data_IF_623297316588
#
_entry.id   IF_623297316588
#
_cell.length_a   1.000
_cell.length_b   1.000
_cell.length_c   1.000
_cell.angle_alpha   90.00
_cell.angle_beta   90.00
_cell.angle_gamma   90.00
#
_symmetry.space_group_name_H-M   'P 1'
#
loop_
_entity.id
_entity.type
_entity.pdbx_description
1 polymer ?
#
# COMPACT_ATOMS: atom_id res chain seq x y z
N UNK A 1 -12.72 14.87 3.60
CA UNK A 1 -12.04 13.89 3.72
C UNK A 1 -10.43 14.75 3.19
N UNK A 2 -10.13 15.10 2.03
CA UNK A 2 -9.06 15.97 1.56
C UNK A 2 -8.27 16.36 2.79
N UNK A 3 -8.59 16.88 3.74
CA UNK A 3 -8.36 17.31 5.06
C UNK A 3 -7.93 16.55 5.94
N UNK A 4 -7.99 15.15 5.82
CA UNK A 4 -7.38 14.64 6.88
C UNK A 4 -5.72 13.89 6.13
N UNK A 5 -6.15 13.99 5.00
CA UNK A 5 -4.56 13.63 4.48
C UNK A 5 -3.76 13.90 4.12
N UNK A 6 -3.95 15.10 3.94
CA UNK A 6 -2.69 16.39 3.87
C UNK A 6 -2.61 16.54 5.73
N UNK A 7 -2.84 16.53 6.44
CA UNK A 7 -2.42 16.21 7.93
C UNK A 7 -1.83 14.75 7.87
N UNK A 8 -2.11 14.26 7.36
CA UNK A 8 -1.54 12.49 7.29
C UNK A 8 -0.24 13.01 6.94
N UNK A 9 -0.38 13.28 5.45
CA UNK A 9 1.57 14.17 5.05
C UNK A 9 2.24 14.80 6.37
N UNK A 10 1.64 15.92 6.59
CA UNK A 10 2.28 16.43 7.98
C UNK A 10 2.99 15.62 8.82
N UNK A 11 2.07 15.11 9.39
CA UNK A 11 2.20 13.73 10.44
C UNK A 11 3.69 13.00 10.33
N UNK A 12 3.45 12.68 9.21
CA UNK A 12 4.74 11.48 8.64
C UNK A 12 5.83 12.22 8.61
N UNK A 13 5.99 13.47 8.24
CA UNK A 13 7.30 14.29 8.09
C UNK A 13 7.45 14.52 9.43
N UNK A 14 6.77 14.69 10.48
CA UNK A 14 6.91 14.82 12.12
C UNK A 14 7.39 13.96 12.72
N UNK A 15 6.88 12.43 12.35
CA UNK A 15 7.70 11.40 12.88
C UNK A 15 8.54 11.08 12.48
N UNK A 16 8.87 11.39 11.04
CA UNK A 16 10.48 11.31 10.71
C UNK A 16 11.46 12.01 10.82
N UNK A 17 11.13 12.87 10.92
CA UNK A 17 11.85 13.63 11.74
C UNK A 17 12.61 13.91 13.59
N UNK A 18 11.42 13.52 14.04
CA UNK A 18 11.83 13.05 15.25
C UNK A 18 12.31 11.58 15.28
N UNK A 19 12.78 10.84 13.98
CA UNK A 19 13.27 9.69 14.66
C UNK A 19 11.99 8.61 15.29
N UNK A 20 11.09 8.60 14.78
CA UNK A 20 9.49 8.07 15.52
C UNK A 20 9.29 6.93 14.33
N UNK A 21 8.69 6.18 14.63
CA UNK A 21 7.79 5.19 13.76
C UNK A 21 6.27 5.26 13.35
N UNK A 22 5.92 5.56 12.46
CA UNK A 22 4.54 5.17 12.10
C UNK A 22 3.91 4.15 11.36
N UNK A 23 2.79 3.12 11.59
CA UNK A 23 2.50 1.94 11.10
C UNK A 23 0.97 2.49 10.86
N UNK A 24 0.72 2.47 9.34
CA UNK A 24 -0.75 2.77 8.94
C UNK A 24 -0.82 1.29 7.94
N UNK A 25 -2.53 1.26 8.12
CA UNK A 25 -2.99 0.19 7.18
C UNK A 25 -4.51 1.08 6.51
N UNK A 26 -3.77 0.64 5.64
CA UNK A 26 -4.25 1.90 3.98
C UNK A 26 -4.39 1.08 2.45
N UNK A 27 -5.99 1.06 2.50
CA UNK A 27 -6.35 0.44 1.13
C UNK A 27 -5.73 1.04 -0.48
N UNK A 28 -6.34 2.69 -0.49
CA UNK A 28 -4.95 3.50 -1.25
C UNK A 28 -3.93 3.64 -1.49
N UNK A 29 -3.51 2.99 -2.82
CA UNK A 29 -1.76 2.56 -2.86
C UNK A 29 -1.29 4.43 -3.11
N UNK A 30 -2.08 5.44 -3.94
CA UNK A 30 -2.05 6.84 -3.88
C UNK A 30 -1.25 7.27 -2.49
N UNK A 31 -2.39 7.01 -1.43
CA UNK A 31 -2.18 7.72 -0.28
C UNK A 31 -0.72 6.97 0.25
N UNK A 32 -0.75 5.63 0.30
CA UNK A 32 0.66 4.90 0.89
C UNK A 32 1.63 5.28 0.25
N UNK A 33 1.51 6.02 -1.30
CA UNK A 33 2.73 6.11 -1.94
C UNK A 33 3.67 7.73 -1.75
N UNK A 34 2.78 8.55 -1.03
CA UNK A 34 2.99 9.57 -0.41
C UNK A 34 3.13 9.69 0.88
N UNK A 35 3.12 8.95 1.83
CA UNK A 35 2.96 8.90 3.62
C UNK A 35 3.64 8.02 3.91
N UNK A 36 4.51 7.17 2.82
CA UNK A 36 5.55 5.87 3.50
C UNK A 36 6.62 5.89 2.87
N UNK A 37 7.82 5.07 3.45
CA UNK A 37 8.76 5.38 3.00
C UNK A 37 9.17 3.76 2.48
N UNK A 38 8.46 2.84 3.41
CA UNK A 38 8.21 1.19 3.49
C UNK A 38 7.06 1.04 3.09
N UNK A 39 7.01 -0.27 2.88
CA UNK A 39 5.45 -1.35 2.29
C UNK A 39 5.51 -2.60 2.69
N UNK A 40 4.72 -3.54 3.43
CA UNK A 40 4.43 -4.62 4.03
C UNK A 40 3.03 -4.70 3.25
N UNK A 41 3.06 -5.47 2.24
CA UNK A 41 1.88 -5.97 1.12
C UNK A 41 1.13 -7.17 1.83
N UNK A 42 0.19 -7.39 1.96
CA UNK A 42 -0.77 -8.95 2.39
C UNK A 42 -1.42 -8.97 1.41
N UNK A 43 -2.15 -10.12 1.20
CA UNK A 43 -2.82 -10.68 0.11
C UNK A 43 -3.56 -12.14 0.93
N UNK A 44 -4.66 -12.08 0.67
CA UNK A 44 -5.43 -13.86 1.70
C UNK A 44 -4.52 -14.32 2.93
N UNK A 45 -4.52 -13.27 3.83
CA UNK A 45 -3.22 -13.72 4.98
C UNK A 45 -2.09 -14.24 5.21
N UNK A 46 -1.38 -13.29 3.79
CA UNK A 46 -0.16 -13.99 3.55
C UNK A 46 0.76 -12.45 3.05
N UNK A 47 2.24 -12.32 3.58
CA UNK A 47 2.87 -11.85 3.38
C UNK A 47 3.73 -11.83 2.01
N UNK A 48 3.22 -11.20 1.04
CA UNK A 48 3.39 -11.06 -0.40
C UNK A 48 4.48 -10.45 -0.70
N UNK A 49 5.02 -9.20 -0.33
CA UNK A 49 6.08 -8.24 -0.82
C UNK A 49 6.21 -7.37 0.58
N UNK A 50 7.75 -7.53 1.08
CA UNK A 50 8.21 -6.16 1.85
C UNK A 50 9.08 -5.46 0.71
N UNK A 51 9.27 -4.14 1.53
CA UNK A 51 10.49 -3.10 1.02
C UNK A 51 10.26 -1.74 0.80
N UNK A 52 11.20 -1.07 -0.06
CA UNK A 52 10.90 0.31 -0.58
C UNK A 52 9.27 0.35 -1.52
N UNK A 53 9.38 1.63 -1.61
CA UNK A 53 7.97 1.80 -2.59
C UNK A 53 8.49 0.75 -3.69
N UNK A 54 9.67 1.38 -4.38
CA UNK A 54 10.08 1.00 -5.45
C UNK A 54 9.89 -0.54 -5.99
N UNK A 55 10.04 -1.24 -4.74
CA UNK A 55 10.67 -2.07 -5.30
C UNK A 55 8.88 -3.17 -4.93
N UNK A 56 7.82 -2.70 -3.95
CA UNK A 56 6.34 -3.15 -3.70
C UNK A 56 5.68 -2.64 -4.31
N UNK A 57 5.78 -1.32 -5.34
CA UNK A 57 4.66 -0.96 -5.57
C UNK A 57 4.20 -1.12 -7.60
N UNK A 58 5.26 -1.61 -7.87
CA UNK A 58 5.15 -1.75 -9.38
C UNK A 58 4.80 -3.75 -9.13
N UNK A 59 5.32 -4.37 -8.43
CA UNK A 59 4.64 -5.73 -8.00
C UNK A 59 3.23 -5.98 -7.35
N UNK A 60 2.67 -4.68 -7.01
CA UNK A 60 1.50 -5.03 -6.57
C UNK A 60 0.23 -4.46 -7.64
N UNK A 61 1.29 -3.38 -8.59
CA UNK A 61 0.15 -2.70 -9.74
C UNK A 61 0.04 -3.99 -10.58
N UNK A 62 1.11 -4.52 -10.92
CA UNK A 62 1.10 -5.90 -12.07
C UNK A 62 -0.12 -6.85 -11.09
N UNK A 63 0.00 -7.22 -9.95
CA UNK A 63 -0.83 -8.12 -9.39
C UNK A 63 -2.51 -7.47 -9.61
N UNK A 64 -2.58 -5.83 -9.05
CA UNK A 64 -4.11 -5.73 -9.46
C UNK A 64 -4.48 -5.40 -10.91
N UNK A 65 -3.46 -5.06 -11.67
CA UNK A 65 -3.94 -5.84 -13.03
C UNK A 65 -4.14 -6.89 -13.49
N UNK A 66 -3.54 -8.08 -12.66
CA UNK A 66 -4.04 -9.39 -13.25
C UNK A 66 -5.54 -10.01 -12.65
N UNK A 67 -5.50 -9.42 -11.43
CA UNK A 67 -6.98 -8.91 -10.50
C UNK A 67 -7.98 -8.73 -11.29
N UNK A 68 -7.59 -8.01 -11.87
CA UNK A 68 -9.26 -6.96 -12.67
C UNK A 68 -9.19 -7.39 -13.83
N UNK A 69 -8.29 -8.19 -14.68
CA UNK A 69 -8.70 -9.10 -15.94
C UNK A 69 -9.21 -10.52 -15.67
N UNK A 70 -9.60 -10.88 -14.13
CA UNK A 70 -10.30 -12.22 -13.99
C UNK A 70 -11.48 -11.83 -14.59
N UNK A 71 -12.44 -12.73 -15.16
CA UNK A 71 -13.80 -12.51 -15.47
C UNK A 71 -14.70 -13.64 -14.91
N UNK A 72 -14.46 -14.55 -14.35
CA UNK A 72 -15.08 -15.38 -13.95
C UNK A 72 -15.07 -15.67 -12.32
N UNK A 73 -16.09 -16.47 -11.77
CA UNK A 73 -16.01 -16.58 -10.69
C UNK A 73 -14.85 -17.49 -10.13
N UNK A 74 -14.55 -18.58 -11.29
CA UNK A 74 -13.83 -19.65 -10.88
C UNK A 74 -12.30 -19.13 -10.85
N UNK A 75 -12.35 -18.33 -11.87
CA UNK A 75 -10.90 -17.58 -12.11
C UNK A 75 -10.35 -16.64 -11.00
N UNK A 76 -11.24 -16.09 -10.29
CA UNK A 76 -11.61 -15.25 -8.78
C UNK A 76 -11.41 -16.29 -7.76
N UNK A 77 -11.64 -17.22 -7.30
CA UNK A 77 -11.67 -18.14 -5.95
C UNK A 77 -10.04 -18.50 -6.53
N UNK A 78 -9.37 -18.84 -7.52
CA UNK A 78 -8.37 -19.69 -7.31
C UNK A 78 -7.34 -18.42 -7.59
N UNK A 79 -7.38 -17.33 -7.52
CA UNK A 79 -6.09 -16.20 -7.39
C UNK A 79 -5.80 -15.54 -6.23
#
# INVERSE_FOLDING_TARGET
MRHFFERAIELTDEYISKSLTMVMIEDDVERVARTSNYIAWFSHGQLRKEGSLKQVLPLYRDHEIDRTSLETAEEKENF
#
